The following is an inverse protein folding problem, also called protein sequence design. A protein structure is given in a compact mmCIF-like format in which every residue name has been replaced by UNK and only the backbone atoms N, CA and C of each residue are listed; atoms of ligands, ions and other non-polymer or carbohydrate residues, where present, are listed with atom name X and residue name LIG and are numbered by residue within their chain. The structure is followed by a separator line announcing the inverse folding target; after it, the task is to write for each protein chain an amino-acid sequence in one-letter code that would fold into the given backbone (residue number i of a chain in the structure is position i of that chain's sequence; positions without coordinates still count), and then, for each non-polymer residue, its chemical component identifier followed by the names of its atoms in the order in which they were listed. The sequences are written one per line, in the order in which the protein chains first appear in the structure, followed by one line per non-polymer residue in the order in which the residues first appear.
data_IF_237231850804
#
_entry.id   IF_237231850804
#
_cell.length_a   1.000
_cell.length_b   1.000
_cell.length_c   1.000
_cell.angle_alpha   90.00
_cell.angle_beta   90.00
_cell.angle_gamma   90.00
#
_symmetry.space_group_name_H-M   'P 1'
#
loop_
_entity.id
_entity.type
_entity.pdbx_description
1 polymer ?
#
# COMPACT_ATOMS: atom_id res chain seq x y z
N UNK A 1 -10.18 1.13 -18.04
CA UNK A 1 -9.08 0.78 -17.13
C UNK A 1 -9.55 0.64 -15.57
N UNK A 2 -9.13 -0.23 -15.27
CA UNK A 2 -9.08 -0.76 -13.60
C UNK A 2 -8.46 0.05 -13.17
N UNK A 3 -8.53 0.37 -11.72
CA UNK A 3 -7.17 1.08 -11.30
C UNK A 3 -7.10 0.33 -9.85
N UNK A 4 -5.80 0.52 -9.01
CA UNK A 4 -5.84 -0.23 -7.62
C UNK A 4 -4.77 0.60 -7.48
N UNK A 5 -5.39 1.16 -6.12
CA UNK A 5 -4.69 1.85 -5.16
C UNK A 5 -4.43 1.28 -4.32
N UNK A 6 -2.98 1.58 -3.96
CA UNK A 6 -2.50 1.18 -2.18
C UNK A 6 -1.84 2.42 -1.75
N UNK A 7 -2.26 2.91 -0.13
CA UNK A 7 -2.03 3.96 0.25
C UNK A 7 -1.21 3.28 1.37
N UNK A 8 0.50 3.39 1.22
CA UNK A 8 0.94 2.28 2.58
C UNK A 8 2.46 3.72 3.14
N UNK A 9 3.04 2.80 3.89
CA UNK A 9 4.11 3.62 4.34
C UNK A 9 5.27 3.27 3.23
N UNK A 10 6.38 4.26 2.61
CA UNK A 10 7.30 3.52 2.20
C UNK A 10 7.59 2.65 2.43
N UNK A 11 8.08 2.30 0.83
CA UNK A 11 8.84 0.49 1.19
C UNK A 11 9.99 0.50 -0.14
N UNK A 12 10.64 -0.13 -0.24
CA UNK A 12 11.66 -0.46 -0.58
C UNK A 12 10.76 -0.70 -2.24
N UNK A 13 11.96 -0.23 -3.33
CA UNK A 13 11.43 -0.56 -4.58
C UNK A 13 11.22 -1.82 -4.84
N UNK A 14 12.16 -2.67 -4.44
CA UNK A 14 12.00 -4.21 -4.96
C UNK A 14 10.40 -4.48 -4.55
N UNK A 15 10.02 -3.85 -3.05
CA UNK A 15 9.10 -4.77 -2.87
C UNK A 15 7.85 -3.79 -3.49
N UNK A 16 8.25 -2.93 -3.87
CA UNK A 16 6.99 -1.92 -4.39
C UNK A 16 6.37 -2.78 -6.00
N UNK A 17 7.80 -2.94 -6.54
CA UNK A 17 8.03 -3.67 -7.67
C UNK A 17 6.84 -4.92 -7.98
N UNK A 18 7.31 -6.20 -6.31
CA UNK A 18 6.24 -7.35 -6.54
C UNK A 18 4.80 -6.84 -6.06
N UNK A 19 4.60 -6.00 -5.50
CA UNK A 19 3.34 -5.31 -4.66
C UNK A 19 2.36 -5.13 -6.32
N UNK A 20 3.42 -4.43 -7.39
CA UNK A 20 2.75 -4.13 -8.45
C UNK A 20 2.40 -5.38 -9.10
N UNK A 21 3.56 -6.40 -9.51
CA UNK A 21 3.06 -7.75 -10.08
C UNK A 21 2.01 -8.28 -9.44
N UNK A 22 2.10 -8.70 -8.37
CA UNK A 22 0.98 -9.31 -7.91
C UNK A 22 -0.40 -8.72 -7.30
N UNK A 23 -0.87 -7.83 -6.83
CA UNK A 23 -1.84 -7.30 -7.09
C UNK A 23 -2.69 -7.06 -8.13
N UNK A 24 -1.81 -6.78 -9.50
CA UNK A 24 -2.10 -7.28 -10.74
C UNK A 24 -2.58 -8.27 -11.05
N UNK A 25 -1.93 -9.54 -10.45
CA UNK A 25 -2.08 -10.57 -11.05
C UNK A 25 -3.22 -11.11 -10.25
N UNK A 26 -3.40 -10.66 -9.05
CA UNK A 26 -4.56 -10.95 -8.21
C UNK A 26 -6.17 -10.58 -8.94
N UNK A 27 -6.01 -9.41 -9.09
CA UNK A 27 -7.28 -8.70 -9.61
C UNK A 27 -7.55 -9.47 -11.08
N UNK A 28 -6.57 -9.80 -11.83
CA UNK A 28 -6.69 -10.00 -13.27
C UNK A 28 -7.07 -11.06 -12.96
N UNK A 29 -6.59 -12.31 -11.69
CA UNK A 29 -7.63 -13.94 -12.08
C UNK A 29 -8.67 -13.83 -11.62
N UNK A 30 -9.12 -12.94 -10.50
CA UNK A 30 -10.31 -12.75 -10.11
C UNK A 30 -11.41 -12.22 -10.87
N UNK A 31 -10.86 -10.60 -11.65
CA UNK A 31 -12.06 -10.25 -12.38
C UNK A 31 -12.10 -11.16 -14.12
N UNK A 32 -11.20 -11.36 -14.33
CA UNK A 32 -10.80 -11.79 -15.87
C UNK A 32 -10.49 -11.06 -17.14
N UNK A 33 -10.16 -9.38 -16.16
CA UNK A 33 -10.05 -8.67 -17.34
C UNK A 33 -8.25 -9.06 -17.45
N UNK A 34 -7.93 -8.80 -18.67
CA UNK A 34 -6.37 -8.71 -18.72
C UNK A 34 -5.47 -8.01 -18.00
N UNK A 35 -4.63 -8.50 -17.34
CA UNK A 35 -3.43 -7.87 -16.81
C UNK A 35 -3.46 -6.39 -17.21
N UNK A 36 -2.66 -6.42 -18.74
CA UNK A 36 -2.33 -5.14 -19.27
C UNK A 36 -3.53 -4.04 -19.01
N UNK A 37 -4.03 -4.13 -18.91
CA UNK A 37 -5.34 -3.00 -18.57
C UNK A 37 -5.23 -2.66 -17.27
N UNK A 38 -4.93 -3.66 -16.65
CA UNK A 38 -4.71 -2.46 -15.09
C UNK A 38 -3.67 -1.26 -14.75
N UNK A 39 -3.79 -0.71 -13.96
CA UNK A 39 -3.05 0.92 -13.35
C UNK A 39 -2.98 0.37 -12.16
N UNK A 40 -2.05 0.23 -11.23
CA UNK A 40 -1.28 -0.04 -9.84
C UNK A 40 -0.75 1.13 -9.59
N UNK A 41 -0.73 1.97 -8.41
CA UNK A 41 -0.87 3.09 -7.89
C UNK A 41 -0.76 2.88 -6.88
N UNK A 42 0.85 3.30 -6.01
CA UNK A 42 1.24 3.11 -4.68
C UNK A 42 1.19 4.74 -3.64
N UNK A 43 0.55 4.97 -3.22
CA UNK A 43 0.53 6.27 -2.72
C UNK A 43 1.81 6.22 -1.51
N UNK A 44 2.82 6.62 -1.19
CA UNK A 44 3.40 6.52 -0.33
C UNK A 44 3.74 8.04 0.93
N UNK A 45 3.23 7.05 1.93
CA UNK A 45 2.62 8.34 2.92
C UNK A 45 3.23 8.32 4.51
N UNK A 46 4.77 9.23 4.47
CA UNK A 46 5.31 8.86 5.66
C UNK A 46 3.74 8.30 6.94
N UNK A 47 4.32 8.39 8.35
CA UNK A 47 3.74 8.37 9.25
C UNK A 47 3.17 9.40 10.14
N UNK A 48 3.77 10.51 9.58
CA UNK A 48 3.14 11.39 10.58
C UNK A 48 1.71 12.21 9.61
N UNK A 49 2.01 11.27 8.55
CA UNK A 49 0.79 12.07 7.67
C UNK A 49 -0.27 10.77 7.76
N UNK A 50 -0.27 10.58 8.66
CA UNK A 50 -1.37 9.32 8.65
C UNK A 50 -2.01 9.29 10.45
N UNK A 51 -3.05 9.54 10.33
CA UNK A 51 -4.04 9.59 11.50
C UNK A 51 -4.90 8.10 11.84
N UNK A 52 -5.06 7.90 13.39
CA UNK A 52 -5.38 6.75 13.83
C UNK A 52 -6.31 7.22 15.13
N UNK A 53 -7.65 7.32 14.89
CA UNK A 53 -8.30 7.98 16.55
C UNK A 53 -7.75 9.61 16.11
N UNK A 54 -7.47 10.10 15.91
CA UNK A 54 -7.13 11.46 16.17
C UNK A 54 -5.40 11.73 16.67
N UNK A 55 -5.08 10.51 16.13
CA UNK A 55 -3.38 10.34 16.48
C UNK A 55 -2.72 9.81 15.69
N UNK A 56 -1.31 10.60 14.99
CA UNK A 56 -0.35 10.95 14.38
C UNK A 56 0.12 8.85 14.30
N UNK A 57 0.34 8.15 13.27
CA UNK A 57 0.34 7.29 13.66
C UNK A 57 2.31 6.75 14.12
N UNK A 58 2.67 7.69 13.71
CA UNK A 58 4.48 7.93 14.37
C UNK A 58 4.31 7.91 15.91
N UNK A 59 3.67 8.78 16.43
CA UNK A 59 3.19 8.55 17.97
C UNK A 59 2.71 7.73 18.57
N UNK A 60 1.12 7.23 17.59
CA UNK A 60 0.38 5.64 17.68
C UNK A 60 1.38 4.70 18.35
N UNK A 61 2.43 4.80 16.75
CA UNK A 61 3.68 3.22 17.34
C UNK A 61 4.41 3.50 18.12
N UNK A 62 4.86 4.66 18.63
CA UNK A 62 5.72 4.98 19.80
C UNK A 62 5.24 4.43 21.02
N UNK A 63 3.89 4.55 21.43
CA UNK A 63 3.41 4.72 22.39
C UNK A 63 3.34 2.94 22.91
N UNK A 64 3.31 2.51 21.69
CA UNK A 64 3.21 0.88 21.65
C UNK A 64 4.39 0.66 21.49
N UNK A 65 5.74 0.75 21.90
CA UNK A 65 6.37 0.50 21.49
C UNK A 65 6.84 -0.70 20.13
N UNK A 66 5.80 -0.40 19.21
CA UNK A 66 5.98 -0.93 18.03
C UNK A 66 7.61 -0.95 17.49
N UNK A 67 6.98 -2.66 16.57
CA UNK A 67 7.58 -2.86 16.03
C UNK A 67 7.04 -2.72 14.32
N UNK A 68 6.04 -2.77 14.42
CA UNK A 68 4.79 -3.64 13.66
C UNK A 68 4.75 -1.91 12.22
N UNK A 69 4.76 -2.15 10.98
CA UNK A 69 4.60 -1.20 10.10
C UNK A 69 3.22 -1.30 10.08
N UNK A 70 2.26 -0.16 9.60
CA UNK A 70 1.14 -0.06 9.43
C UNK A 70 0.70 -0.73 7.95
#
# INVERSE_FOLDING_TARGET
MPVIRLAISPQPGEVKHQLIARLTEAAAAETGIPAAKFLVLIDELPRENIGVGGLPLDELMARQGDADNP
#
